data_IF_044925567685
#
_entry.id   IF_044925567685
#
_cell.length_a   1.000
_cell.length_b   1.000
_cell.length_c   1.000
_cell.angle_alpha   90.00
_cell.angle_beta   90.00
_cell.angle_gamma   90.00
#
_symmetry.space_group_name_H-M   'P 1'
#
loop_
_entity.id
_entity.type
_entity.pdbx_description
1 polymer ?
#
# COMPACT_ATOMS: atom_id res chain seq x y z
N UNK A 1 3.32 -27.07 22.10
CA UNK A 1 2.09 -27.00 22.01
C UNK A 1 1.29 -25.82 22.49
N UNK A 2 1.97 -24.68 23.30
CA UNK A 2 1.71 -23.44 23.62
C UNK A 2 1.60 -22.50 22.56
N UNK A 3 2.47 -22.75 21.40
CA UNK A 3 2.41 -22.02 20.20
C UNK A 3 1.28 -21.90 19.46
N UNK A 4 0.54 -22.76 19.16
CA UNK A 4 -0.54 -23.42 18.72
C UNK A 4 -1.83 -22.56 18.78
N UNK A 5 -1.73 -22.05 19.82
CA UNK A 5 -3.14 -21.65 20.60
C UNK A 5 -3.15 -20.27 20.35
N UNK A 6 -2.29 -19.49 20.04
CA UNK A 6 -1.88 -18.13 20.32
C UNK A 6 -1.94 -17.60 19.39
N UNK A 7 -1.90 -18.71 18.01
CA UNK A 7 -2.17 -17.71 16.47
C UNK A 7 -3.18 -17.22 16.17
N UNK A 8 -4.51 -18.32 16.33
CA UNK A 8 -5.57 -18.21 16.15
C UNK A 8 -6.31 -17.39 17.27
N UNK A 9 -6.05 -17.08 18.49
CA UNK A 9 -5.93 -15.89 18.90
C UNK A 9 -6.16 -14.39 18.89
N UNK A 10 -4.12 -14.75 18.35
CA UNK A 10 -3.77 -13.33 17.55
C UNK A 10 -4.87 -13.10 16.84
N UNK A 11 -5.34 -13.79 15.42
CA UNK A 11 -6.06 -13.20 14.62
C UNK A 11 -7.10 -12.96 14.45
N UNK A 12 -7.82 -13.24 15.76
CA UNK A 12 -9.23 -13.26 16.11
C UNK A 12 -8.98 -11.95 17.16
N UNK A 13 -7.81 -11.69 17.41
CA UNK A 13 -7.84 -9.88 18.43
C UNK A 13 -7.76 -9.13 16.91
N UNK A 14 -6.78 -9.76 15.97
CA UNK A 14 -6.58 -8.04 14.99
C UNK A 14 -8.14 -8.10 14.50
N UNK A 15 -8.70 -9.31 13.83
CA UNK A 15 -9.85 -8.90 13.03
C UNK A 15 -10.89 -8.19 14.14
N UNK A 16 -11.16 -8.35 15.54
CA UNK A 16 -12.05 -7.89 16.34
C UNK A 16 -11.57 -6.64 16.40
N UNK A 17 -10.26 -6.23 16.39
CA UNK A 17 -9.52 -4.61 16.52
C UNK A 17 -10.34 -4.10 15.24
N UNK A 18 -9.74 -4.57 14.03
CA UNK A 18 -10.01 -3.85 12.98
C UNK A 18 -11.13 -3.53 12.58
N UNK A 19 -12.36 -4.78 12.82
CA UNK A 19 -13.64 -4.09 13.06
C UNK A 19 -14.15 -3.02 13.93
N UNK A 20 -13.75 -3.11 14.70
CA UNK A 20 -13.98 -1.81 16.11
C UNK A 20 -13.28 -0.91 15.57
N UNK A 21 -12.19 -0.39 15.13
CA UNK A 21 -11.87 0.45 14.84
C UNK A 21 -12.31 0.94 13.34
N UNK A 22 -12.72 0.35 12.55
CA UNK A 22 -13.77 0.70 11.17
C UNK A 22 -14.65 1.07 11.69
N UNK A 23 -15.84 0.42 12.38
CA UNK A 23 -16.97 1.22 13.28
C UNK A 23 -16.79 2.77 13.48
N UNK A 24 -15.57 2.44 14.47
CA UNK A 24 -15.12 3.88 14.69
C UNK A 24 -14.91 4.87 14.08
N UNK A 25 -14.21 4.80 12.79
CA UNK A 25 -13.89 5.52 11.49
C UNK A 25 -14.89 5.95 11.20
N UNK A 26 -15.88 5.07 10.90
CA UNK A 26 -17.53 5.61 10.09
C UNK A 26 -18.28 6.84 10.71
N UNK A 27 -17.66 6.82 12.15
CA UNK A 27 -18.23 7.86 13.07
C UNK A 27 -17.56 9.11 13.10
N UNK A 28 -16.38 8.72 12.60
CA UNK A 28 -15.49 9.86 12.31
C UNK A 28 -15.75 11.17 11.69
N UNK A 29 -15.55 12.43 11.28
CA UNK A 29 -15.33 13.75 10.16
C UNK A 29 -16.30 14.66 10.95
N UNK A 30 -16.69 16.19 9.78
CA UNK A 30 -16.85 16.97 10.13
C UNK A 30 -18.03 17.10 11.23
N UNK A 31 -19.45 16.66 10.78
CA UNK A 31 -20.20 15.91 11.47
C UNK A 31 -19.96 14.47 12.31
N UNK A 32 -19.84 14.69 13.73
CA UNK A 32 -19.64 13.39 14.27
C UNK A 32 -20.63 12.44 14.31
N UNK A 33 -20.81 11.81 14.25
CA UNK A 33 -22.30 11.00 14.45
C UNK A 33 -21.85 9.97 15.63
N UNK A 34 -23.34 9.97 16.56
CA UNK A 34 -22.57 9.40 17.78
C UNK A 34 -23.23 8.02 17.47
N UNK A 35 -22.72 6.81 18.22
CA UNK A 35 -22.88 5.05 18.21
C UNK A 35 -24.42 4.75 17.63
N UNK A 36 -25.15 5.50 18.47
CA UNK A 36 -26.47 4.97 17.88
C UNK A 36 -26.98 5.58 16.69
N UNK A 37 -26.74 6.95 16.39
CA UNK A 37 -26.86 7.47 15.57
C UNK A 37 -26.47 6.63 13.82
N UNK A 38 -24.70 6.28 14.64
CA UNK A 38 -24.39 5.27 13.18
C UNK A 38 -25.04 4.09 13.27
N UNK A 39 -25.57 3.28 14.07
CA UNK A 39 -26.46 1.97 14.30
C UNK A 39 -27.99 2.53 13.90
N UNK A 40 -28.45 3.66 14.00
CA UNK A 40 -29.91 3.52 13.44
C UNK A 40 -29.98 3.54 12.16
N UNK A 41 -28.65 4.71 11.43
CA UNK A 41 -28.72 4.67 10.08
C UNK A 41 -27.89 3.17 9.70
N UNK A 42 -27.62 2.58 9.93
CA UNK A 42 -27.12 1.17 9.29
C UNK A 42 -28.18 0.28 9.25
N UNK A 43 -28.90 0.51 10.51
CA UNK A 43 -30.12 -0.74 10.89
C UNK A 43 -31.55 -0.55 10.02
N UNK A 44 -31.95 0.81 10.45
CA UNK A 44 -32.92 1.59 9.78
C UNK A 44 -33.32 2.41 8.87
N UNK A 45 -31.98 2.63 8.55
CA UNK A 45 -31.82 3.99 7.13
C UNK A 45 -32.21 5.30 7.88
N UNK A 46 -31.81 5.99 7.45
CA UNK A 46 -31.50 7.53 7.92
C UNK A 46 -32.30 8.51 6.70
N UNK A 47 -32.01 9.85 7.09
CA UNK A 47 -32.52 10.89 6.03
C UNK A 47 -31.43 10.63 4.54
N UNK A 48 -32.19 10.78 3.18
CA UNK A 48 -31.00 10.92 2.03
C UNK A 48 -29.45 11.42 2.09
N UNK A 49 -29.31 12.90 3.30
CA UNK A 49 -28.34 12.93 3.51
C UNK A 49 -27.90 12.37 4.56
N UNK A 50 -28.51 11.67 5.50
CA UNK A 50 -27.32 10.93 6.51
C UNK A 50 -26.56 9.90 5.66
N UNK A 51 -27.93 8.93 4.96
CA UNK A 51 -27.47 7.59 3.98
C UNK A 51 -26.25 8.08 2.48
N UNK A 52 -26.17 9.29 1.97
CA UNK A 52 -25.44 9.84 1.60
C UNK A 52 -23.53 9.70 2.19
N UNK A 53 -23.69 10.31 3.63
CA UNK A 53 -23.04 10.62 4.41
C UNK A 53 -22.46 9.27 4.50
N UNK A 54 -23.20 8.80 5.17
CA UNK A 54 -22.55 7.58 5.42
C UNK A 54 -22.26 6.32 4.54
N UNK A 55 -22.91 6.05 3.50
CA UNK A 55 -22.54 4.96 2.37
C UNK A 55 -21.66 5.66 1.28
N UNK A 56 -22.15 6.21 0.91
CA UNK A 56 -21.43 6.86 -0.35
C UNK A 56 -19.79 7.86 -0.53
N UNK A 57 -19.30 8.68 0.92
CA UNK A 57 -18.28 8.91 1.44
C UNK A 57 -17.63 8.15 2.39
N UNK A 58 -18.30 7.64 3.53
CA UNK A 58 -17.72 7.42 4.84
C UNK A 58 -17.45 6.02 4.55
N UNK A 59 -18.32 5.09 3.97
CA UNK A 59 -18.48 3.54 3.92
C UNK A 59 -16.97 3.30 2.40
N UNK A 60 -16.75 3.73 1.72
CA UNK A 60 -16.06 4.32 0.72
C UNK A 60 -14.84 4.32 1.01
N UNK A 61 -14.10 5.12 1.52
CA UNK A 61 -12.97 5.86 2.50
C UNK A 61 -12.72 5.00 2.99
N UNK A 62 -13.74 4.26 4.30
CA UNK A 62 -13.32 3.37 5.09
C UNK A 62 -12.72 1.82 4.79
N UNK A 63 -13.77 1.87 3.65
CA UNK A 63 -13.03 0.44 2.94
C UNK A 63 -11.94 0.27 2.56
N UNK A 64 -11.72 1.66 1.65
CA UNK A 64 -10.86 1.51 0.44
C UNK A 64 -9.18 1.84 1.74
N UNK A 65 -9.21 2.17 2.84
CA UNK A 65 -8.37 2.07 4.12
C UNK A 65 -8.22 0.87 4.26
N UNK A 66 -9.08 0.28 4.34
CA UNK A 66 -8.27 -1.14 4.93
C UNK A 66 -7.63 -1.90 3.60
N UNK A 67 -8.40 -1.64 2.52
CA UNK A 67 -8.04 -2.50 1.03
C UNK A 67 -6.60 -1.87 0.48
N UNK A 68 -6.33 -0.94 0.79
CA UNK A 68 -5.04 -0.13 0.90
C UNK A 68 -3.89 -0.55 1.34
N UNK A 69 -4.41 -0.38 2.80
CA UNK A 69 -3.24 -1.09 4.04
C UNK A 69 -3.08 -2.42 3.86
N UNK A 70 -3.72 -3.54 3.21
CA UNK A 70 -3.38 -4.79 3.27
C UNK A 70 -2.76 -5.17 1.63
N UNK A 71 -3.30 -4.36 0.52
CA UNK A 71 -2.68 -4.61 -0.67
C UNK A 71 -1.38 -4.04 -0.40
N UNK A 72 -0.84 -2.79 0.16
CA UNK A 72 0.59 -2.22 0.57
C UNK A 72 1.02 -2.82 1.64
N UNK A 73 1.07 -3.36 2.59
CA UNK A 73 1.73 -4.21 3.47
C UNK A 73 1.86 -5.42 2.89
N UNK A 74 1.07 -6.16 2.05
CA UNK A 74 1.17 -7.58 1.23
C UNK A 74 2.15 -7.66 0.45
N UNK A 75 1.77 -6.43 -0.28
CA UNK A 75 3.30 -6.10 -1.12
C UNK A 75 4.46 -5.51 -0.80
N UNK A 76 4.97 -5.20 0.14
CA UNK A 76 5.89 -4.99 0.91
C UNK A 76 6.41 -6.54 1.75
N UNK A 77 5.85 -7.31 1.99
CA UNK A 77 5.89 -8.57 2.52
C UNK A 77 6.60 -9.50 1.64
N UNK A 78 6.01 -9.34 0.35
CA UNK A 78 6.43 -10.10 -1.15
C UNK A 78 7.61 -9.39 -1.06
N UNK A 79 8.00 -7.79 -1.15
CA UNK A 79 9.63 -7.52 -1.80
C UNK A 79 10.79 -7.96 -0.81
N UNK A 80 10.08 -7.71 0.27
CA UNK A 80 11.03 -8.13 1.27
C UNK A 80 11.52 -10.06 1.30
N UNK A 81 10.43 -10.54 0.90
CA UNK A 81 10.91 -11.89 1.07
C UNK A 81 11.96 -12.22 -0.34
N UNK A 82 11.12 -11.47 -1.75
CA UNK A 82 11.92 -11.81 -2.76
C UNK A 82 13.60 -11.18 -2.57
N UNK A 83 13.73 -10.03 -2.33
CA UNK A 83 14.10 -9.32 -2.06
C UNK A 83 15.62 -9.45 -1.34
N UNK A 84 15.03 -10.50 -0.53
CA UNK A 84 16.19 -10.94 1.02
C UNK A 84 16.23 -9.43 1.90
N UNK A 85 15.75 -8.37 1.45
CA UNK A 85 15.85 -7.33 2.29
C UNK A 85 15.11 -6.78 2.68
N UNK A 86 14.52 -7.10 4.28
CA UNK A 86 13.91 -6.23 5.11
C UNK A 86 13.35 -5.37 5.44
N UNK A 87 14.21 -4.30 4.46
CA UNK A 87 14.15 -2.83 4.38
C UNK A 87 13.35 -2.53 2.61
N UNK A 88 13.22 -3.41 2.11
CA UNK A 88 12.22 -3.42 0.48
C UNK A 88 11.27 -3.33 1.12
N UNK A 89 10.63 -2.57 -0.34
CA UNK A 89 9.16 -1.86 -0.22
C UNK A 89 8.49 -1.51 -1.77
N UNK A 90 7.39 -1.10 -1.89
CA UNK A 90 7.29 -0.45 -3.24
C UNK A 90 7.68 0.76 -3.19
N UNK A 91 8.02 1.55 -2.59
CA UNK A 91 8.54 2.98 -3.14
C UNK A 91 10.02 2.53 -3.19
N UNK A 92 10.89 1.72 -2.74
CA UNK A 92 12.61 1.07 -3.04
C UNK A 92 12.34 0.84 -4.30
N UNK A 93 11.37 0.19 -5.23
CA UNK A 93 11.44 -0.46 -6.27
C UNK A 93 10.43 0.34 -7.14
N UNK A 94 10.30 2.19 -6.79
CA UNK A 94 10.59 2.96 -7.49
C UNK A 94 8.78 3.06 -8.50
N UNK A 95 8.08 2.02 -7.56
CA UNK A 95 6.63 1.99 -7.83
C UNK A 95 5.92 3.40 -8.15
N UNK A 96 5.92 3.78 -6.59
CA UNK A 96 5.21 5.07 -6.33
C UNK A 96 5.75 6.17 -7.16
N UNK A 97 7.53 6.29 -7.55
CA UNK A 97 7.97 7.77 -8.04
C UNK A 97 7.21 7.27 -9.67
N UNK A 98 7.69 6.38 -10.39
CA UNK A 98 6.95 6.09 -11.45
C UNK A 98 5.17 6.02 -11.91
N UNK A 99 4.53 5.96 -11.00
CA UNK A 99 3.16 6.46 -10.92
C UNK A 99 2.67 7.68 -10.95
N UNK A 100 3.82 8.50 -9.74
CA UNK A 100 3.36 9.85 -9.80
C UNK A 100 3.57 10.77 -10.78
N UNK A 101 5.31 10.25 -11.58
CA UNK A 101 5.48 11.08 -12.48
C UNK A 101 4.43 10.55 -13.94
N UNK A 102 3.68 9.61 -14.00
CA UNK A 102 2.84 9.31 -14.75
C UNK A 102 1.46 9.93 -14.96
N UNK A 103 1.12 10.28 -13.36
CA UNK A 103 -0.40 10.85 -12.96
C UNK A 103 0.13 12.39 -13.59
N UNK A 104 1.08 12.74 -13.10
CA UNK A 104 1.97 14.42 -13.35
C UNK A 104 1.58 14.73 -14.65
N UNK A 105 2.41 13.89 -15.70
CA UNK A 105 2.48 13.68 -16.86
C UNK A 105 0.93 13.88 -17.36
N UNK A 106 0.00 13.26 -16.84
CA UNK A 106 -1.54 13.28 -17.29
C UNK A 106 -2.07 14.49 -17.11
N UNK A 107 -1.63 15.14 -15.83
CA UNK A 107 -2.62 15.93 -15.36
C UNK A 107 -1.69 17.55 -16.23
N UNK A 108 -0.80 17.20 -16.38
CA UNK A 108 0.27 18.22 -17.22
C UNK A 108 -0.43 18.32 -18.56
N UNK A 109 -0.96 17.64 -19.23
CA UNK A 109 -1.01 17.35 -20.21
C UNK A 109 -2.47 17.67 -20.37
N UNK A 110 -3.63 17.22 -19.69
CA UNK A 110 -4.62 17.47 -19.92
C UNK A 110 -5.74 19.03 -19.79
N UNK A 111 -6.01 19.41 -20.57
CA UNK A 111 -6.78 20.81 -20.36
C UNK A 111 -7.63 20.84 -19.40
N UNK A 112 -7.64 22.32 -18.16
CA UNK A 112 -8.42 22.16 -17.22
C UNK A 112 -9.82 22.20 -17.53
N UNK A 113 -10.29 22.11 -18.58
CA UNK A 113 -11.46 22.64 -18.87
C UNK A 113 -12.20 21.07 -19.04
N UNK A 114 -11.84 20.12 -19.27
CA UNK A 114 -11.74 18.87 -19.66
C UNK A 114 -12.34 18.02 -18.45
N UNK A 115 -11.54 18.62 -17.33
CA UNK A 115 -11.80 17.71 -16.25
C UNK A 115 -10.72 15.81 -16.29
N UNK A 116 -10.39 15.07 -15.68
CA UNK A 116 -9.97 13.71 -15.99
C UNK A 116 -10.92 12.76 -15.84
N UNK A 117 -10.99 12.10 -16.48
CA UNK A 117 -12.11 10.89 -16.24
C UNK A 117 -11.37 10.01 -14.97
N UNK A 118 -12.59 9.28 -14.42
CA UNK A 118 -12.16 8.74 -13.24
C UNK A 118 -11.18 7.34 -12.77
N UNK A 119 -10.87 7.02 -14.49
CA UNK A 119 -10.14 5.91 -14.71
C UNK A 119 -8.57 6.62 -15.44
N UNK A 120 -8.62 7.70 -15.13
CA UNK A 120 -7.12 8.30 -16.39
C UNK A 120 -6.10 8.13 -15.10
N UNK A 121 -6.31 8.47 -14.00
CA UNK A 121 -5.58 8.67 -12.86
C UNK A 121 -4.89 7.57 -12.88
N UNK A 122 -5.76 6.83 -12.21
CA UNK A 122 -5.44 4.92 -12.03
C UNK A 122 -4.90 4.19 -12.93
N UNK A 123 -4.64 4.33 -14.34
CA UNK A 123 -4.34 3.93 -15.10
C UNK A 123 -3.23 4.06 -15.19
N UNK A 124 -3.23 6.07 -15.46
CA UNK A 124 -1.61 6.56 -15.79
C UNK A 124 -0.52 6.02 -14.40
N UNK A 125 -1.13 5.83 -12.85
CA UNK A 125 -0.05 5.26 -12.06
C UNK A 125 0.22 4.22 -12.24
N UNK A 126 -0.77 2.82 -12.51
CA UNK A 126 -0.58 1.54 -12.64
C UNK A 126 0.66 1.30 -13.61
N UNK A 127 0.62 1.86 -15.31
CA UNK A 127 1.72 2.34 -15.92
C UNK A 127 2.89 2.39 -16.33
N UNK A 128 2.93 3.96 -14.87
CA UNK A 128 4.16 4.62 -14.36
C UNK A 128 4.41 3.48 -13.52
N UNK A 129 4.36 3.09 -12.81
CA UNK A 129 4.43 1.96 -11.31
C UNK A 129 5.15 0.70 -12.43
N UNK A 130 4.39 -0.11 -13.15
CA UNK A 130 4.64 -0.78 -13.80
C UNK A 130 6.22 -0.65 -14.47
N UNK A 131 6.29 0.23 -15.82
CA UNK A 131 7.46 0.77 -16.15
C UNK A 131 8.52 1.15 -15.03
N UNK A 132 8.25 2.06 -14.55
CA UNK A 132 9.68 2.04 -13.43
C UNK A 132 9.82 0.65 -12.85
N UNK A 133 9.33 -0.49 -12.39
CA UNK A 133 9.74 -1.41 -11.93
C UNK A 133 10.34 -2.60 -12.80
N UNK A 134 9.81 -2.39 -14.05
CA UNK A 134 10.42 -3.25 -15.25
C UNK A 134 11.36 -2.60 -15.48
N UNK A 135 11.75 -1.05 -15.13
CA UNK A 135 13.16 -0.35 -15.56
C UNK A 135 14.21 -0.79 -15.00
N UNK A 136 14.28 -0.92 -13.19
CA UNK A 136 14.77 -1.39 -12.43
C UNK A 136 15.16 -2.92 -12.44
N UNK A 137 14.02 -3.73 -12.55
CA UNK A 137 13.82 -5.16 -12.87
C UNK A 137 15.14 -5.39 -14.11
N UNK A 138 15.13 -4.65 -15.07
CA UNK A 138 16.03 -4.84 -16.26
C UNK A 138 17.43 -4.57 -16.19
N UNK A 139 17.39 -3.69 -15.54
CA UNK A 139 18.92 -2.60 -14.81
C UNK A 139 19.68 -3.94 -13.98
N UNK A 140 18.92 -4.45 -13.22
CA UNK A 140 19.48 -5.81 -12.00
C UNK A 140 19.06 -6.65 -12.97
N UNK A 141 18.72 -7.34 -13.76
CA UNK A 141 18.77 -8.66 -14.49
C UNK A 141 19.68 -8.59 -15.65
N UNK A 142 20.92 -9.15 -15.44
CA UNK A 142 22.14 -9.37 -16.12
C UNK A 142 22.58 -10.58 -16.52
N UNK A 143 22.60 -11.05 -18.04
CA UNK A 143 22.98 -11.96 -18.75
C UNK A 143 22.67 -13.61 -18.13
N UNK A 144 21.04 -13.54 -17.77
CA UNK A 144 20.17 -14.60 -16.96
C UNK A 144 20.21 -14.27 -15.86
N UNK A 145 20.80 -13.97 -15.32
CA UNK A 145 20.87 -13.81 -13.62
C UNK A 145 20.29 -12.77 -12.51
N UNK A 146 19.71 -12.86 -11.61
CA UNK A 146 19.94 -11.41 -11.19
C UNK A 146 21.31 -11.20 -10.44
N UNK A 147 22.16 -10.15 -10.57
CA UNK A 147 23.42 -9.92 -10.07
C UNK A 147 23.48 -10.06 -8.29
N UNK A 148 22.99 -9.24 -7.80
CA UNK A 148 22.32 -9.32 -6.45
C UNK A 148 21.50 -8.87 -5.86
N UNK A 149 21.20 -8.82 -4.62
CA UNK A 149 19.78 -8.25 -3.88
C UNK A 149 20.41 -6.73 -3.59
N UNK A 150 21.79 -6.29 -3.31
CA UNK A 150 22.17 -5.04 -3.50
C UNK A 150 21.87 -4.46 -4.77
N UNK A 151 22.57 -4.90 -5.46
CA UNK A 151 22.40 -4.03 -7.05
C UNK A 151 20.92 -3.83 -7.31
N UNK A 152 19.52 -4.71 -6.72
CA UNK A 152 18.22 -3.68 -7.02
C UNK A 152 18.35 -3.10 -5.91
N UNK A 153 18.12 -2.96 -4.87
CA UNK A 153 18.45 -1.70 -4.39
C UNK A 153 19.16 -0.47 -4.76
N UNK A 154 20.15 -0.49 -5.12
CA UNK A 154 21.04 0.45 -5.99
C UNK A 154 20.19 1.22 -7.12
N UNK A 155 20.09 -0.02 -7.82
CA UNK A 155 18.96 0.30 -9.09
C UNK A 155 17.67 1.21 -8.68
N UNK A 156 17.10 0.61 -7.35
CA UNK A 156 16.02 1.03 -7.57
C UNK A 156 15.87 2.44 -6.65
N UNK A 157 16.96 3.24 -5.94
CA UNK A 157 17.28 4.17 -5.46
C UNK A 157 17.35 5.00 -6.59
N UNK A 158 18.63 4.60 -7.29
CA UNK A 158 18.89 5.35 -8.70
C UNK A 158 17.85 5.71 -9.45
N UNK A 159 17.10 5.20 -10.04
CA UNK A 159 15.99 5.33 -10.98
C UNK A 159 14.84 5.99 -10.15
N UNK A 160 14.67 5.55 -8.88
CA UNK A 160 13.40 6.53 -7.91
C UNK A 160 14.02 7.91 -8.20
N UNK A 161 15.22 8.38 -7.80
CA UNK A 161 15.83 9.52 -7.78
C UNK A 161 15.69 10.32 -8.84
N UNK A 162 16.16 9.41 -10.16
CA UNK A 162 15.71 10.12 -11.45
C UNK A 162 14.31 10.63 -11.92
N UNK A 163 13.42 9.53 -11.51
CA UNK A 163 11.61 9.77 -11.66
C UNK A 163 11.83 11.07 -10.58
N UNK A 164 12.19 11.18 -9.72
CA UNK A 164 11.73 12.53 -8.81
C UNK A 164 12.12 14.05 -9.23
N UNK A 165 13.86 13.69 -9.87
CA UNK A 165 14.14 14.92 -10.49
C UNK A 165 13.41 15.31 -11.65
N UNK A 166 12.45 14.49 -12.31
CA UNK A 166 12.09 14.75 -13.42
C UNK A 166 10.77 15.19 -13.20
N UNK A 167 9.74 14.70 -11.89
CA UNK A 167 8.83 15.34 -11.29
C UNK A 167 9.17 16.91 -10.64
N UNK A 168 10.28 16.94 -10.31
CA UNK A 168 11.00 18.78 -10.08
C UNK A 168 10.69 19.39 -10.95
N UNK A 169 10.94 18.90 -12.45
CA UNK A 169 11.46 19.64 -13.19
C UNK A 169 9.46 19.80 -14.15
N UNK A 170 8.93 19.32 -13.94
CA UNK A 170 7.45 19.43 -14.39
C UNK A 170 6.39 19.92 -13.36
N UNK A 171 7.07 20.08 -12.04
CA UNK A 171 6.05 20.87 -11.05
C UNK A 171 6.27 22.28 -11.10
N UNK A 172 7.48 22.71 -11.76
CA UNK A 172 8.06 24.28 -12.54
C UNK A 172 7.37 24.73 -13.42
N UNK A 173 6.44 23.98 -14.34
CA UNK A 173 5.45 24.14 -15.47
C UNK A 173 4.29 24.27 -15.10
N UNK A 174 3.70 24.24 -13.74
CA UNK A 174 2.10 23.82 -13.69
C UNK A 174 1.71 25.45 -13.36
N UNK A 175 0.29 25.37 -13.33
CA UNK A 175 0.01 26.63 -12.83
C UNK A 175 -0.48 25.96 -11.10
N UNK A 176 -1.43 26.88 -10.40
CA UNK A 176 -1.23 26.42 -8.63
C UNK A 176 -2.38 25.77 -8.74
N UNK A 177 -3.58 25.63 -9.90
CA UNK A 177 -4.66 24.40 -9.93
C UNK A 177 -3.79 22.94 -9.81
N UNK A 178 -3.23 22.51 -11.20
CA UNK A 178 -2.50 21.44 -10.97
C UNK A 178 -1.81 21.33 -10.22
N UNK A 179 -0.75 22.15 -9.79
CA UNK A 179 0.25 21.72 -8.76
C UNK A 179 -0.40 21.48 -7.31
N UNK A 180 -1.42 21.96 -6.76
CA UNK A 180 -2.25 21.68 -6.01
C UNK A 180 -3.27 20.38 -6.29
N UNK A 181 -3.27 19.64 -6.89
CA UNK A 181 -3.78 18.68 -7.64
C UNK A 181 -2.78 17.08 -7.49
N UNK A 182 -1.27 17.98 -8.20
CA UNK A 182 -0.18 16.82 -8.29
C UNK A 182 -0.15 16.51 -6.66
N UNK A 183 0.28 17.75 -6.20
CA UNK A 183 0.82 17.86 -4.52
C UNK A 183 0.25 16.77 -3.89
N UNK A 184 -1.35 17.03 -4.10
CA UNK A 184 -2.08 16.10 -2.88
C UNK A 184 -2.17 14.91 -3.60
N UNK A 185 -1.83 14.46 -4.64
CA UNK A 185 -2.05 12.77 -5.10
C UNK A 185 0.11 12.31 -4.44
N UNK A 186 0.71 13.32 -4.54
CA UNK A 186 2.41 12.63 -4.27
C UNK A 186 1.99 12.43 -2.88
N UNK A 187 1.26 13.14 -2.17
CA UNK A 187 1.40 12.81 -0.71
C UNK A 187 0.59 11.63 -0.13
N UNK A 188 -0.47 11.67 -0.77
CA UNK A 188 -1.60 10.38 -0.85
C UNK A 188 -2.69 10.85 0.13
N UNK A 189 -4.29 10.55 -0.79
CA UNK A 189 -5.02 10.65 0.08
C UNK A 189 -6.34 9.88 -0.82
N UNK A 190 -6.74 9.29 0.42
CA UNK A 190 -8.47 8.63 0.10
C UNK A 190 -9.59 9.34 -0.15
N UNK A 191 -9.39 10.55 0.07
CA UNK A 191 -10.48 11.39 -0.18
C UNK A 191 -11.13 11.60 -1.80
N UNK A 192 -12.60 11.56 -2.10
CA UNK A 192 -13.28 12.01 -3.44
C UNK A 192 -13.19 10.71 -4.13
N UNK A 193 -12.90 9.14 -3.92
CA UNK A 193 -13.20 7.69 -4.03
C UNK A 193 -14.73 7.66 -4.25
N UNK A 194 -14.84 6.23 -5.33
CA UNK A 194 -16.16 5.92 -5.52
C UNK A 194 -16.30 4.57 -5.00
N UNK A 195 -18.01 4.12 -5.14
CA UNK A 195 -17.58 2.63 -5.24
C UNK A 195 -17.06 1.98 -5.62
N UNK A 196 -16.89 2.17 -6.73
CA UNK A 196 -16.20 1.73 -8.34
C UNK A 196 -14.95 1.14 -8.08
N UNK A 197 -14.13 2.59 -7.55
CA UNK A 197 -12.78 1.99 -6.71
C UNK A 197 -12.48 0.88 -5.82
N UNK A 198 -13.59 0.80 -5.63
CA UNK A 198 -13.58 -0.35 -3.84
C UNK A 198 -13.90 -1.66 -4.55
N UNK A 199 -15.00 -1.49 -5.28
CA UNK A 199 -14.90 -3.21 -5.94
C UNK A 199 -13.93 -3.41 -7.00
N UNK A 200 -13.29 -2.60 -7.56
CA UNK A 200 -12.05 -3.09 -8.40
C UNK A 200 -11.06 -3.59 -7.39
N UNK A 201 -10.76 -2.56 -6.39
CA UNK A 201 -9.84 -2.73 -5.71
C UNK A 201 -10.14 -4.13 -4.54
N UNK A 202 -11.03 -4.58 -4.40
CA UNK A 202 -11.70 -5.62 -3.28
C UNK A 202 -11.22 -6.67 -4.31
N UNK A 203 -11.48 -6.40 -5.58
CA UNK A 203 -11.26 -7.90 -6.48
C UNK A 203 -9.60 -8.27 -6.34
N UNK A 204 -8.88 -7.02 -6.87
CA UNK A 204 -7.45 -6.89 -7.06
C UNK A 204 -7.21 -7.28 -5.59
N UNK A 205 -7.09 -6.95 -4.52
CA UNK A 205 -6.76 -7.57 -3.08
C UNK A 205 -6.65 -8.78 -3.10
N UNK A 206 -8.09 -9.10 -2.96
CA UNK A 206 -8.61 -10.92 -2.62
C UNK A 206 -8.12 -11.28 -3.52
N UNK A 207 -7.65 -11.18 -5.05
CA UNK A 207 -6.90 -12.03 -6.02
C UNK A 207 -5.33 -12.31 -5.79
N UNK A 208 -5.29 -11.29 -5.21
CA UNK A 208 -3.38 -11.47 -5.45
C UNK A 208 -3.12 -12.06 -3.46
N UNK A 209 -3.91 -11.54 -2.58
CA UNK A 209 -4.13 -12.34 -1.21
C UNK A 209 -4.11 -13.40 -1.52
N UNK A 210 -4.92 -13.87 -2.05
CA UNK A 210 -5.61 -15.85 -2.90
C UNK A 210 -3.92 -16.05 -3.40
N UNK A 211 -3.06 -15.67 -4.28
CA UNK A 211 -2.67 -15.94 -5.20
C UNK A 211 -1.32 -16.73 -4.27
N UNK A 212 -1.03 -14.94 -3.02
CA UNK A 212 0.09 -15.29 -2.49
C UNK A 212 0.05 -16.37 -1.09
N UNK A 213 -1.35 -16.68 -0.70
CA UNK A 213 -1.53 -17.21 0.12
C UNK A 213 -1.95 -18.76 -0.72
N UNK A 214 -2.14 -19.38 -1.40
CA UNK A 214 -1.94 -20.29 -2.39
C UNK A 214 -0.43 -21.01 -2.39
N UNK A 215 0.39 -19.94 -2.35
CA UNK A 215 1.89 -19.93 -3.08
C UNK A 215 2.64 -20.00 -1.42
N UNK A 216 2.04 -19.67 -0.56
CA UNK A 216 2.80 -19.70 0.61
C UNK A 216 4.32 -20.56 1.10
N UNK A 217 3.98 -21.59 0.33
CA UNK A 217 5.03 -22.84 0.41
C UNK A 217 6.23 -22.33 -0.18
N UNK A 218 6.24 -21.68 -1.69
CA UNK A 218 6.82 -21.28 -2.72
C UNK A 218 7.68 -20.31 -2.08
N UNK A 219 7.35 -19.24 -1.75
CA UNK A 219 7.80 -18.03 -0.60
C UNK A 219 8.46 -18.67 0.45
N UNK A 220 8.31 -19.47 1.17
CA UNK A 220 9.11 -19.73 1.77
C UNK A 220 10.07 -20.50 1.89
N UNK A 221 10.31 -21.29 0.73
CA UNK A 221 11.26 -22.00 0.23
C UNK A 221 12.18 -20.40 -0.01
N UNK A 222 11.70 -19.50 -1.40
CA UNK A 222 12.43 -18.57 -1.61
C UNK A 222 13.50 -17.83 -1.23
N UNK A 223 12.53 -17.69 0.57
CA UNK A 223 12.97 -16.84 1.49
C UNK A 223 14.59 -17.65 1.94
N UNK A 224 14.99 -18.92 1.62
CA UNK A 224 16.20 -19.70 2.01
C UNK A 224 17.70 -19.05 1.48
N UNK A 225 18.18 -19.93 1.60
CA UNK A 225 19.63 -19.53 0.66
C UNK A 225 19.46 -20.05 -0.94
N UNK A 226 19.97 -19.43 -1.59
CA UNK A 226 19.72 -19.88 -3.24
C UNK A 226 20.42 -20.86 -3.30
N UNK A 227 21.48 -21.61 -2.77
CA UNK A 227 21.67 -23.27 -3.54
C UNK A 227 20.72 -24.02 -2.72
N UNK A 228 19.89 -23.69 -2.10
CA UNK A 228 19.06 -24.62 -1.20
C UNK A 228 17.79 -24.04 -1.82
N UNK A 229 16.98 -23.25 -2.67
CA UNK A 229 16.29 -22.65 -3.24
C UNK A 229 16.45 -23.66 -5.10
N UNK A 230 17.72 -23.94 -5.21
CA UNK A 230 17.91 -24.19 -6.75
C UNK A 230 18.23 -25.95 -6.20
N UNK A 231 18.89 -26.03 -5.38
CA UNK A 231 18.64 -27.77 -4.95
C UNK A 231 17.19 -28.49 -4.76
N UNK A 232 16.43 -27.49 -4.36
CA UNK A 232 14.87 -27.84 -4.93
C UNK A 232 14.11 -27.98 -5.48
N UNK A 233 14.69 -27.42 -7.04
CA UNK A 233 14.38 -28.06 -8.52
C UNK A 233 13.14 -26.59 -9.21
N UNK A 234 13.54 -25.35 -7.72
CA UNK A 234 12.93 -24.06 -8.26
C UNK A 234 13.35 -23.41 -9.29
N UNK A 235 12.68 -22.64 -10.42
CA UNK A 235 13.42 -22.25 -11.49
C UNK A 235 13.08 -20.43 -10.73
N UNK A 236 14.34 -19.94 -9.93
CA UNK A 236 14.50 -19.09 -9.01
C UNK A 236 14.35 -17.56 -9.64
N UNK A 237 14.93 -17.51 -11.04
CA UNK A 237 14.81 -16.22 -11.28
C UNK A 237 13.16 -16.14 -12.29
N UNK A 238 12.40 -17.64 -12.41
CA UNK A 238 10.98 -16.99 -12.88
C UNK A 238 10.46 -16.75 -11.76
N UNK A 239 10.64 -17.44 -10.71
CA UNK A 239 9.78 -17.65 -9.71
C UNK A 239 9.92 -15.66 -8.59
N UNK A 240 11.06 -14.91 -8.58
CA UNK A 240 11.53 -14.11 -8.39
C UNK A 240 10.85 -13.14 -8.94
N UNK A 241 10.52 -13.42 -10.67
CA UNK A 241 9.95 -12.27 -11.29
C UNK A 241 8.77 -12.37 -11.18
N UNK A 242 8.17 -13.34 -10.91
CA UNK A 242 6.64 -13.37 -11.23
C UNK A 242 5.94 -13.31 -9.53
N UNK A 243 6.64 -13.43 -8.64
CA UNK A 243 5.95 -12.45 -7.68
C UNK A 243 6.18 -11.20 -7.09
N UNK A 244 8.03 -10.83 -7.72
CA UNK A 244 8.22 -9.21 -7.53
C UNK A 244 6.60 -8.71 -8.67
N UNK A 245 6.88 -8.98 -9.73
CA UNK A 245 5.81 -8.00 -10.49
C UNK A 245 4.20 -8.47 -10.22
N UNK A 246 3.68 -9.52 -9.48
CA UNK A 246 2.54 -9.69 -8.32
C UNK A 246 2.25 -8.65 -8.15
N UNK A 247 3.38 -8.03 -6.79
CA UNK A 247 3.64 -7.31 -5.96
C UNK A 247 3.66 -5.78 -6.41
N UNK A 248 4.27 -5.99 -7.31
CA UNK A 248 4.21 -4.58 -8.27
C UNK A 248 3.12 -3.71 -8.54
N UNK A 249 1.89 -5.23 -9.34
CA UNK A 249 0.67 -4.70 -9.84
C UNK A 249 0.13 -4.63 -8.15
N UNK A 250 -0.15 -5.64 -7.76
CA UNK A 250 -0.73 -5.25 -6.47
C UNK A 250 -0.61 -3.62 -5.78
N UNK A 251 0.45 -3.50 -5.52
CA UNK A 251 0.99 -2.27 -4.73
C UNK A 251 0.83 -0.66 -6.13
N UNK A 252 0.64 -0.83 -7.03
CA UNK A 252 0.28 0.01 -8.21
C UNK A 252 -1.09 -0.22 -8.22
N UNK A 253 -1.60 -1.13 -8.19
CA UNK A 253 -3.14 -0.42 -7.85
C UNK A 253 -3.56 0.41 -6.47
N UNK A 254 -2.77 -0.18 -5.25
CA UNK A 254 -3.21 0.58 -4.35
C UNK A 254 -2.97 2.06 -4.19
N UNK A 255 -1.76 2.09 -5.16
CA UNK A 255 -0.93 3.71 -5.22
C UNK A 255 -1.75 4.36 -6.31
N UNK A 256 -2.67 3.58 -7.49
CA UNK A 256 -3.74 4.70 -8.33
C UNK A 256 -5.02 4.77 -7.35
N UNK A 257 -5.23 4.01 -6.37
CA UNK A 257 -6.31 4.37 -5.76
C UNK A 257 -6.11 5.89 -4.63
N UNK A 258 -4.87 5.86 -4.20
CA UNK A 258 -4.82 6.20 -2.31
C UNK A 258 -3.57 7.34 -2.76
N UNK A 259 -2.53 7.43 -4.04
CA UNK A 259 -1.74 8.35 -4.40
C UNK A 259 -0.68 7.39 -3.70
N UNK A 260 0.90 8.09 -3.37
CA UNK A 260 1.71 8.04 -2.98
C UNK A 260 1.99 7.64 -1.27
N UNK A 261 1.38 6.81 -0.77
CA UNK A 261 1.61 6.06 0.88
C UNK A 261 2.78 5.50 0.62
N UNK A 262 3.47 5.97 1.56
CA UNK A 262 5.01 4.83 1.82
C UNK A 262 4.83 3.91 3.48
N UNK A 263 5.96 3.75 3.76
CA UNK A 263 5.94 2.96 5.04
C UNK A 263 5.11 1.70 5.58
N UNK A 264 4.09 1.35 5.24
CA UNK A 264 3.21 0.35 5.47
C UNK A 264 3.77 -0.81 4.81
N UNK A 265 4.15 -0.97 3.93
CA UNK A 265 4.67 -2.40 3.29
C UNK A 265 6.07 -2.31 3.76
N UNK A 266 6.72 -1.41 4.51
CA UNK A 266 7.76 -1.72 5.69
C UNK A 266 7.41 -2.17 6.83
N UNK A 267 6.60 -1.22 7.31
CA UNK A 267 6.67 -1.70 9.11
C UNK A 267 5.78 -2.76 9.26
N UNK A 268 4.34 -2.99 8.60
CA UNK A 268 3.44 -3.85 8.84
C UNK A 268 4.28 -5.61 8.73
N UNK A 269 5.15 -5.33 7.58
CA UNK A 269 5.77 -7.32 7.56
C UNK A 269 6.96 -7.12 8.73
N UNK A 270 7.31 -6.50 8.88
CA UNK A 270 8.55 -6.44 10.19
C UNK A 270 7.78 -6.21 11.49
N UNK A 271 7.02 -5.75 11.98
CA UNK A 271 5.90 -6.45 12.97
C UNK A 271 5.16 -7.69 13.34
N UNK A 272 4.85 -7.92 11.94
CA UNK A 272 4.22 -9.40 11.49
C UNK A 272 5.22 -10.20 11.69
N UNK A 273 6.52 -10.44 11.58
CA UNK A 273 7.89 -11.31 11.37
C UNK A 273 7.84 -11.23 13.27
N UNK A 274 7.96 -10.01 14.05
CA UNK A 274 7.92 -10.38 15.24
C UNK A 274 7.04 -11.03 16.40
N UNK A 275 5.75 -11.43 15.77
CA UNK A 275 4.12 -11.84 16.12
C UNK A 275 4.21 -12.79 16.12
N UNK A 276 4.21 -13.44 14.28
CA UNK A 276 4.14 -14.87 14.31
C UNK A 276 5.33 -15.77 13.70
N UNK A 277 6.44 -15.07 13.85
CA UNK A 277 7.56 -16.12 12.64
C UNK A 277 7.64 -15.69 11.25
N UNK A 278 8.32 -16.54 10.81
CA UNK A 278 8.70 -16.16 9.46
C UNK A 278 8.03 -17.02 8.31
N UNK A 279 7.29 -17.97 8.80
CA UNK A 279 6.41 -18.51 7.47
C UNK A 279 5.13 -18.28 7.27
N UNK A 280 5.28 -17.89 5.99
CA UNK A 280 4.35 -17.16 5.31
C UNK A 280 3.15 -16.95 5.11
N UNK A 281 2.42 -18.43 5.52
CA UNK A 281 1.02 -19.17 6.32
C UNK A 281 0.47 -18.22 7.51
N UNK A 282 1.29 -17.63 8.13
CA UNK A 282 1.34 -17.36 9.28
C UNK A 282 0.94 -15.76 9.19
N UNK A 283 2.42 -15.30 8.83
CA UNK A 283 2.81 -14.14 8.40
C UNK A 283 1.81 -13.08 7.83
N UNK A 284 1.65 -13.71 6.40
CA UNK A 284 0.68 -12.92 5.41
C UNK A 284 -0.55 -12.36 5.96
N UNK A 285 -1.22 -13.58 7.00
CA UNK A 285 -2.75 -12.69 7.06
C UNK A 285 -2.60 -11.53 8.23
N UNK A 286 -1.69 -11.69 9.13
CA UNK A 286 -1.13 -10.90 10.06
C UNK A 286 -0.44 -9.73 9.92
N UNK A 287 0.10 -9.47 8.00
CA UNK A 287 0.46 -8.51 7.95
C UNK A 287 -0.55 -7.93 7.27
N UNK A 288 -1.41 -8.39 6.37
CA UNK A 288 -2.34 -7.98 6.12
C UNK A 288 -3.13 -6.89 6.68
N UNK A 289 -3.65 -7.59 7.79
CA UNK A 289 -4.62 -7.47 8.93
C UNK A 289 -4.04 -5.78 9.71
N UNK A 290 -2.59 -6.30 9.97
CA UNK A 290 -1.77 -4.83 10.62
C UNK A 290 -1.85 -3.74 9.45
N UNK A 291 -1.98 -3.85 8.18
CA UNK A 291 -1.32 -2.87 6.90
C UNK A 291 -2.86 -2.50 7.29
N UNK A 292 -4.21 -2.46 7.11
CA UNK A 292 -4.96 -2.27 7.47
C UNK A 292 -5.36 -1.69 8.62
N UNK A 293 -4.90 -1.87 9.82
CA UNK A 293 -5.49 -1.31 11.31
C UNK A 293 -4.16 -0.16 11.20
N UNK A 294 -3.45 -0.11 10.47
CA UNK A 294 -2.25 0.88 10.41
C UNK A 294 -2.92 2.14 9.81
N UNK A 295 -3.64 2.02 8.32
CA UNK A 295 -3.92 2.71 7.21
C UNK A 295 -5.30 3.64 7.96
N UNK A 296 -6.47 2.36 8.35
CA UNK A 296 -7.26 3.12 8.96
C UNK A 296 -7.17 4.06 10.36
N UNK A 297 -6.04 3.43 11.34
CA UNK A 297 -5.75 4.76 12.16
C UNK A 297 -4.92 5.97 11.85
N UNK A 298 -4.16 5.71 10.75
CA UNK A 298 -3.58 6.59 10.14
C UNK A 298 -5.07 8.12 9.92
N UNK A 299 -5.65 7.70 8.78
CA UNK A 299 -7.01 7.74 8.38
C UNK A 299 -7.76 8.54 9.37
N UNK A 300 -7.77 8.24 10.30
CA UNK A 300 -8.58 8.35 11.47
C UNK A 300 -8.29 9.84 11.93
N UNK A 301 -6.46 9.75 12.83
CA UNK A 301 -5.75 10.59 13.13
C UNK A 301 -5.85 12.23 11.72
N UNK A 302 -5.34 11.74 10.78
CA UNK A 302 -5.80 12.63 9.77
C UNK A 302 -7.18 13.47 9.49
N UNK A 303 -8.27 12.97 9.92
CA UNK A 303 -9.38 13.72 9.90
C UNK A 303 -9.63 14.41 11.35
N UNK A 304 -9.14 13.96 12.26
CA UNK A 304 -9.33 14.72 13.60
C UNK A 304 -8.54 15.82 14.09
N UNK A 305 -7.17 15.97 13.64
CA UNK A 305 -5.97 16.79 13.83
C UNK A 305 -6.18 18.05 13.62
N UNK A 306 -6.30 18.41 12.44
CA UNK A 306 -6.69 19.93 12.03
C UNK A 306 -7.98 20.18 11.64
N UNK A 307 -9.07 19.51 12.64
CA UNK A 307 -10.49 19.96 12.35
C UNK A 307 -11.08 21.43 12.09
N UNK A 308 -11.32 21.74 11.30
CA UNK A 308 -12.44 21.04 10.25
C UNK A 308 -11.85 20.79 8.85
N UNK A 309 -10.44 21.11 8.47
CA UNK A 309 -9.27 20.62 7.74
C UNK A 309 -9.21 19.23 7.98
N UNK A 310 -8.95 18.60 6.64
CA UNK A 310 -8.51 16.92 7.11
C UNK A 310 -6.90 16.79 6.69
N UNK A 311 -6.46 16.18 7.26
CA UNK A 311 -4.67 15.80 6.34
C UNK A 311 -4.82 14.90 5.55
N UNK A 312 -3.51 14.68 4.38
CA UNK A 312 -3.59 13.95 3.68
C UNK A 312 -3.10 12.90 4.79
N UNK A 313 -3.58 11.26 4.83
CA UNK A 313 -3.46 10.61 5.49
C UNK A 313 -1.87 10.14 5.06
N UNK A 314 -1.21 10.35 3.97
CA UNK A 314 0.20 9.85 3.77
C UNK A 314 1.20 10.53 4.72
N UNK A 315 0.37 11.67 5.12
CA UNK A 315 1.43 12.74 5.78
C UNK A 315 1.62 11.96 7.22
N UNK A 316 0.56 11.17 7.97
CA UNK A 316 0.13 10.53 9.04
C UNK A 316 1.22 9.58 8.83
N UNK A 317 1.19 8.55 8.02
CA UNK A 317 1.82 7.12 7.67
C UNK A 317 3.39 7.65 7.93
N UNK A 318 3.93 8.88 7.45
CA UNK A 318 4.62 9.19 7.05
C UNK A 318 5.46 9.42 8.85
N UNK A 319 4.81 10.12 9.35
CA UNK A 319 5.12 10.65 10.77
C UNK A 319 5.36 9.41 11.46
N UNK A 320 4.16 8.77 11.81
CA UNK A 320 4.55 7.25 12.38
C UNK A 320 6.17 6.53 11.89
N UNK A 321 5.71 6.44 10.36
CA UNK A 321 6.58 5.74 9.62
C UNK A 321 8.21 5.76 9.58
N UNK A 322 8.57 6.96 9.72
CA UNK A 322 10.21 7.41 9.64
C UNK A 322 10.62 6.83 10.85
N UNK A 323 10.07 7.80 12.44
CA UNK A 323 10.51 7.39 13.51
C UNK A 323 10.78 5.83 13.98
N UNK A 324 9.87 5.49 13.20
CA UNK A 324 9.97 3.92 13.44
C UNK A 324 11.20 3.07 12.76
N UNK A 325 11.06 3.61 11.39
CA UNK A 325 12.18 2.89 10.51
C UNK A 325 13.80 3.42 11.51
N UNK A 326 13.84 5.00 11.86
CA UNK A 326 15.61 4.98 12.25
C UNK A 326 14.86 3.52 13.42
N UNK A 327 14.29 3.89 14.56
CA UNK A 327 14.26 2.75 15.67
C UNK A 327 14.68 1.36 15.28
N UNK A 328 14.19 0.68 14.08
CA UNK A 328 14.59 -0.12 13.88
C UNK A 328 16.33 -0.14 12.98
N UNK A 329 16.54 0.80 12.89
CA UNK A 329 17.62 0.69 11.85
C UNK A 329 18.98 0.95 12.86
N UNK A 330 18.73 1.39 14.26
CA UNK A 330 19.45 1.86 15.19
C UNK A 330 19.81 0.40 15.98
N UNK A 331 18.89 -0.18 16.01
CA UNK A 331 18.83 -1.55 16.86
C UNK A 331 19.44 -2.68 15.92
N UNK A 332 19.74 -2.50 14.89
CA UNK A 332 20.36 -3.56 14.10
C UNK A 332 21.48 -3.59 14.12
N UNK A 333 22.34 -2.22 14.42
CA UNK A 333 23.46 -2.08 14.43
C UNK A 333 24.15 -2.79 15.74
N UNK A 334 23.42 -3.15 16.87
CA UNK A 334 23.81 -3.85 17.60
C UNK A 334 23.55 -4.88 17.66
#
# INVERSE_FOLDING_TARGET
MKSTLRYPALLTVLVLFLAVLFFWHLSLGYHYLSKEQLASILIFGGTPQEMLTVYDFRMVRSLLAVLIGMGLAISGAIFQTVSKNELASSSLLGVNAGAGLMVMLLIYMTDAAKGLEIWEQPLAAVIGGALAALTIYRLTYRSGHMTSTYTLVLNGIAVTAGLHALQLLCLVGLDSTKFHQVNTWLIGSIFGNSWSQVTVLLVIVCLFLAFFFASHETLDILSLKEETVIGLGIPINRARFLYLMAAVVLAAACVAVAGSIGFIGLICPHIARRLVGVMHRRFLPVTALLGGILLVLSDSVARVVIAPDEMLVGLIVSLIGAPYFLYILARSRG
#
